data_IF_784567001234
#
_entry.id   IF_784567001234
#
_cell.length_a   1.000
_cell.length_b   1.000
_cell.length_c   1.000
_cell.angle_alpha   90.00
_cell.angle_beta   90.00
_cell.angle_gamma   90.00
#
_symmetry.space_group_name_H-M   'P 1'
#
loop_
_entity.id
_entity.type
_entity.pdbx_description
1 polymer ?
#
# COMPACT_ATOMS: atom_id res chain seq x y z
N UNK A 1 11.82 45.01 34.51
CA UNK A 1 11.22 43.77 34.07
C UNK A 1 12.05 43.07 33.25
N UNK A 2 12.91 41.90 33.22
CA UNK A 2 13.34 41.21 32.69
C UNK A 2 12.78 39.80 31.98
N UNK A 3 13.08 39.88 30.86
CA UNK A 3 12.75 39.15 29.56
C UNK A 3 13.49 37.84 29.94
N UNK A 4 12.63 36.89 30.60
CA UNK A 4 13.38 35.15 30.29
C UNK A 4 13.56 34.74 28.76
N UNK A 5 14.45 34.65 28.75
CA UNK A 5 15.02 34.01 27.02
C UNK A 5 15.30 32.40 28.26
N UNK A 6 14.33 31.80 27.52
CA UNK A 6 14.18 30.17 27.83
C UNK A 6 15.12 29.48 27.00
N UNK A 7 16.42 29.22 26.91
CA UNK A 7 17.31 29.00 26.09
C UNK A 7 17.08 27.07 26.40
N UNK A 8 16.26 26.69 24.66
CA UNK A 8 16.16 25.35 24.53
C UNK A 8 17.59 24.79 24.53
N UNK A 9 17.99 23.69 25.41
CA UNK A 9 19.46 22.85 25.52
C UNK A 9 18.92 21.91 24.53
N UNK A 10 19.73 22.03 23.94
CA UNK A 10 19.70 21.23 22.79
C UNK A 10 20.51 19.53 23.07
N UNK A 11 19.73 18.10 23.52
CA UNK A 11 20.14 17.41 23.73
C UNK A 11 20.89 16.55 22.99
N UNK A 12 22.17 17.02 23.33
CA UNK A 12 23.82 16.27 22.74
C UNK A 12 22.78 14.65 22.13
N UNK A 13 23.12 13.94 20.89
CA UNK A 13 23.01 12.51 21.22
C UNK A 13 24.14 12.04 20.85
N UNK A 14 25.34 12.37 21.70
CA UNK A 14 26.51 11.92 21.80
C UNK A 14 26.28 10.66 22.90
N UNK A 15 25.96 9.23 22.06
CA UNK A 15 26.46 8.43 23.46
C UNK A 15 25.88 6.96 22.57
N UNK A 16 24.78 6.87 21.57
CA UNK A 16 25.30 6.08 20.44
C UNK A 16 26.07 5.75 19.49
N UNK A 17 27.11 4.66 20.11
CA UNK A 17 27.49 4.31 19.35
C UNK A 17 26.69 3.63 17.68
N UNK A 18 26.51 5.15 17.04
CA UNK A 18 26.16 4.48 15.19
C UNK A 18 26.88 3.29 14.53
N UNK A 19 25.96 2.23 14.81
CA UNK A 19 27.09 0.96 13.57
C UNK A 19 26.78 1.54 12.60
N UNK A 20 27.24 2.01 11.88
CA UNK A 20 27.99 2.26 10.36
C UNK A 20 27.68 0.95 10.17
N UNK A 21 26.79 0.32 9.20
CA UNK A 21 26.92 -1.20 8.29
C UNK A 21 27.93 -0.60 7.18
N UNK A 22 29.00 -1.42 6.80
CA UNK A 22 29.86 -1.62 5.77
C UNK A 22 29.09 -1.61 4.76
N UNK A 23 28.47 -0.31 4.01
CA UNK A 23 27.74 -0.39 2.72
C UNK A 23 28.60 -1.21 1.59
N UNK A 24 29.83 -1.13 1.53
CA UNK A 24 30.68 -1.53 0.72
C UNK A 24 30.75 -3.10 0.48
N UNK A 25 30.67 -3.59 1.71
CA UNK A 25 30.52 -5.32 1.92
C UNK A 25 29.36 -5.79 1.57
N UNK A 26 28.20 -4.44 1.99
CA UNK A 26 26.75 -5.12 1.68
C UNK A 26 26.78 -5.37 0.27
N UNK A 27 26.91 -4.25 -0.67
CA UNK A 27 27.28 -4.25 -2.01
C UNK A 27 27.78 -5.71 -2.73
N UNK A 28 28.90 -5.46 -2.11
CA UNK A 28 29.16 -6.62 -2.43
C UNK A 28 28.53 -8.09 -2.73
N UNK A 29 28.35 -8.30 -0.94
CA UNK A 29 27.54 -9.47 -0.62
C UNK A 29 26.16 -9.92 -1.25
N UNK A 30 25.44 -8.77 -1.91
CA UNK A 30 24.27 -8.90 -2.50
C UNK A 30 24.39 -8.91 -4.10
N UNK A 31 25.45 -8.94 -4.77
CA UNK A 31 26.19 -9.27 -6.08
C UNK A 31 26.36 -10.83 -5.99
N UNK A 32 27.13 -11.19 -5.03
CA UNK A 32 27.74 -12.83 -4.70
C UNK A 32 25.96 -13.50 -4.66
N UNK A 33 25.39 -13.13 -3.62
CA UNK A 33 24.13 -13.82 -3.17
C UNK A 33 23.15 -14.21 -4.56
N UNK A 34 23.02 -12.77 -5.51
CA UNK A 34 21.70 -12.86 -6.39
C UNK A 34 22.41 -13.71 -7.17
N UNK A 35 23.82 -13.76 -7.71
CA UNK A 35 24.59 -14.92 -8.79
C UNK A 35 24.39 -16.23 -8.26
N UNK A 36 24.93 -16.43 -7.15
CA UNK A 36 24.45 -17.98 -6.33
C UNK A 36 22.94 -18.11 -6.48
N UNK A 37 22.27 -17.41 -5.98
CA UNK A 37 20.60 -17.78 -6.11
C UNK A 37 19.85 -18.01 -7.21
N UNK A 38 20.21 -17.39 -8.64
CA UNK A 38 20.67 -17.86 -9.99
C UNK A 38 21.21 -19.02 -10.15
N UNK A 39 22.22 -19.57 -9.65
CA UNK A 39 22.87 -20.48 -10.15
C UNK A 39 23.84 -20.61 -11.50
N UNK A 40 24.14 -19.00 -11.41
CA UNK A 40 25.00 -18.45 -12.39
C UNK A 40 26.54 -18.27 -12.44
N UNK A 41 27.48 -18.66 -13.48
CA UNK A 41 28.57 -18.32 -13.45
C UNK A 41 28.71 -17.17 -13.42
N UNK A 42 30.50 -16.13 -13.24
CA UNK A 42 30.20 -14.95 -13.19
C UNK A 42 30.42 -14.32 -14.86
N UNK A 43 29.96 -15.16 -15.83
CA UNK A 43 29.71 -15.20 -17.68
C UNK A 43 28.22 -15.16 -17.67
N UNK A 44 27.77 -16.19 -17.34
CA UNK A 44 25.92 -15.61 -17.49
C UNK A 44 25.65 -14.42 -16.69
N UNK A 45 26.26 -14.37 -15.49
CA UNK A 45 25.78 -12.97 -14.65
C UNK A 45 25.84 -11.70 -15.47
N UNK A 46 27.45 -11.96 -15.80
CA UNK A 46 27.57 -10.66 -16.55
C UNK A 46 27.28 -10.57 -18.24
N UNK A 47 26.95 -11.21 -18.79
CA UNK A 47 25.51 -11.49 -19.58
C UNK A 47 24.17 -10.73 -19.43
N UNK A 48 24.20 -11.46 -18.27
CA UNK A 48 22.45 -10.98 -17.71
C UNK A 48 22.53 -9.64 -17.14
N UNK A 49 23.42 -9.26 -16.63
CA UNK A 49 23.80 -7.45 -16.45
C UNK A 49 23.68 -6.53 -17.71
N UNK A 50 24.26 -6.96 -18.76
CA UNK A 50 24.67 -6.27 -19.55
C UNK A 50 23.20 -6.76 -20.72
N UNK A 51 22.69 -7.18 -20.34
CA UNK A 51 21.25 -7.30 -21.22
C UNK A 51 19.69 -6.27 -20.41
N UNK A 52 20.54 -5.98 -19.18
CA UNK A 52 19.87 -4.96 -18.17
C UNK A 52 20.44 -3.53 -18.33
N UNK A 53 21.49 -3.33 -18.39
CA UNK A 53 22.14 -2.41 -18.57
C UNK A 53 22.54 -1.78 -19.90
N UNK A 54 22.83 -0.81 -20.13
CA UNK A 54 22.89 -0.08 -21.25
C UNK A 54 24.64 -0.06 -21.78
N UNK A 55 25.64 -1.00 -20.80
CA UNK A 55 27.00 -0.94 -21.24
C UNK A 55 27.45 -2.37 -21.03
N UNK A 56 28.32 -2.66 -21.81
CA UNK A 56 29.27 -4.50 -21.57
C UNK A 56 29.81 -4.99 -19.77
N UNK A 57 29.26 -5.60 -19.17
CA UNK A 57 29.46 -6.36 -18.01
C UNK A 57 30.29 -7.35 -18.66
N UNK A 58 31.47 -7.52 -18.05
CA UNK A 58 32.45 -8.65 -18.51
C UNK A 58 32.80 -9.39 -17.06
N UNK A 59 33.26 -10.72 -17.21
CA UNK A 59 33.36 -11.75 -15.79
C UNK A 59 34.01 -11.09 -14.72
N UNK A 60 35.14 -10.30 -15.30
CA UNK A 60 36.27 -10.01 -14.16
C UNK A 60 35.80 -9.32 -13.55
N UNK A 61 34.78 -8.09 -14.23
CA UNK A 61 34.56 -7.19 -13.59
C UNK A 61 33.20 -7.80 -12.39
N UNK A 62 32.00 -8.74 -12.72
CA UNK A 62 31.78 -9.34 -11.61
C UNK A 62 32.41 -9.98 -10.61
N UNK A 63 33.24 -10.43 -10.71
CA UNK A 63 34.60 -11.40 -10.07
C UNK A 63 34.96 -10.57 -8.80
N UNK A 64 35.60 -9.01 -9.21
CA UNK A 64 35.91 -8.04 -8.64
C UNK A 64 35.22 -7.17 -7.61
N UNK A 65 33.40 -6.86 -8.35
CA UNK A 65 32.51 -6.17 -7.64
C UNK A 65 32.01 -7.64 -6.20
N UNK A 66 32.14 -8.70 -6.25
CA UNK A 66 32.15 -9.85 -5.36
C UNK A 66 33.48 -9.46 -4.09
N UNK A 67 34.44 -9.73 -4.61
CA UNK A 67 35.63 -9.36 -3.74
C UNK A 67 36.23 -8.00 -2.99
N UNK A 68 36.53 -7.03 -4.00
CA UNK A 68 37.39 -6.27 -3.88
C UNK A 68 36.75 -4.69 -4.16
N UNK A 69 36.26 -4.34 -5.29
CA UNK A 69 35.80 -3.53 -6.00
C UNK A 69 34.46 -3.09 -5.45
N UNK A 70 33.72 -1.53 -5.40
CA UNK A 70 32.07 -1.42 -4.85
C UNK A 70 32.29 -1.28 -6.39
N UNK A 71 30.76 -2.09 -6.59
CA UNK A 71 29.53 -1.89 -7.87
C UNK A 71 29.41 -0.61 -7.64
N UNK A 72 29.19 0.00 -9.54
CA UNK A 72 28.09 1.12 -9.72
C UNK A 72 26.86 0.75 -9.19
N UNK A 73 26.32 2.15 -8.98
CA UNK A 73 24.77 1.83 -8.26
C UNK A 73 23.52 1.36 -9.48
N UNK A 74 23.66 1.84 -10.57
CA UNK A 74 23.17 1.03 -11.43
C UNK A 74 23.12 -0.50 -11.51
N UNK A 75 24.36 -1.03 -11.45
CA UNK A 75 24.70 -2.28 -11.64
C UNK A 75 24.15 -3.21 -9.71
N UNK A 76 23.82 -2.27 -8.89
CA UNK A 76 22.94 -2.73 -7.87
C UNK A 76 21.16 -2.47 -8.10
N UNK A 77 20.95 -1.66 -8.75
CA UNK A 77 19.93 -1.64 -9.47
C UNK A 77 19.77 -2.86 -10.01
N UNK A 78 20.11 -2.71 -10.70
CA UNK A 78 20.05 -4.57 -12.16
C UNK A 78 20.20 -5.79 -11.08
N UNK A 79 20.81 -5.91 -10.14
CA UNK A 79 21.05 -7.12 -9.68
C UNK A 79 19.66 -7.07 -8.40
N UNK A 80 19.22 -6.14 -7.84
CA UNK A 80 17.98 -5.84 -7.13
C UNK A 80 16.32 -6.45 -8.09
N UNK A 81 15.97 -5.59 -9.42
CA UNK A 81 15.38 -6.26 -10.34
C UNK A 81 15.83 -7.74 -10.63
N UNK A 82 16.84 -8.53 -10.90
CA UNK A 82 17.10 -9.77 -11.19
C UNK A 82 16.47 -10.81 -9.81
N UNK A 83 16.87 -10.20 -8.68
CA UNK A 83 16.66 -11.02 -7.63
C UNK A 83 15.05 -10.86 -7.05
N UNK A 84 14.32 -9.51 -7.88
CA UNK A 84 12.87 -9.98 -7.92
C UNK A 84 12.50 -10.69 -8.61
N UNK A 85 12.81 -10.92 -9.79
CA UNK A 85 12.63 -11.93 -10.79
C UNK A 85 12.59 -13.28 -10.58
N UNK A 86 13.48 -13.77 -10.19
CA UNK A 86 13.65 -15.32 -9.12
C UNK A 86 12.92 -15.73 -7.89
N UNK A 87 12.09 -14.46 -7.72
CA UNK A 87 11.06 -14.49 -6.22
C UNK A 87 9.80 -15.44 -6.66
N UNK A 88 9.80 -15.72 -7.92
CA UNK A 88 8.29 -16.31 -8.12
C UNK A 88 8.22 -17.90 -8.11
N UNK A 89 9.07 -18.50 -7.26
CA UNK A 89 9.48 -20.02 -6.86
C UNK A 89 9.93 -20.08 -5.71
N UNK A 90 10.02 -19.41 -5.00
CA UNK A 90 10.23 -19.55 -3.02
C UNK A 90 9.99 -18.76 -1.88
N UNK A 91 8.50 -19.14 -1.64
CA UNK A 91 8.00 -18.53 -1.03
C UNK A 91 8.56 -19.11 0.55
N UNK A 92 10.08 -18.75 0.72
CA UNK A 92 10.61 -18.76 1.77
C UNK A 92 11.56 -18.12 1.79
N UNK A 93 11.67 -17.14 2.66
CA UNK A 93 12.59 -16.18 3.23
C UNK A 93 14.23 -15.96 3.15
N UNK A 94 14.78 -16.10 2.72
CA UNK A 94 16.27 -16.78 3.35
C UNK A 94 16.68 -15.63 4.41
N UNK A 95 16.85 -16.42 5.36
CA UNK A 95 17.35 -15.50 7.12
C UNK A 95 18.77 -14.77 6.40
N UNK A 96 19.53 -14.75 5.63
CA UNK A 96 20.53 -13.83 5.61
C UNK A 96 20.68 -12.65 4.28
N UNK A 97 19.79 -12.10 4.16
CA UNK A 97 19.97 -10.68 3.24
C UNK A 97 19.93 -9.70 3.89
N UNK A 98 21.23 -9.27 4.27
CA UNK A 98 21.18 -8.01 5.28
C UNK A 98 20.92 -6.97 4.54
N UNK A 99 20.71 -6.51 2.87
CA UNK A 99 20.14 -5.08 2.60
C UNK A 99 19.13 -5.36 2.34
N UNK A 100 17.67 -6.66 2.61
CA UNK A 100 16.36 -7.21 1.98
C UNK A 100 16.12 -6.43 3.88
N UNK A 101 16.89 -6.93 4.80
CA UNK A 101 16.55 -6.93 6.02
C UNK A 101 16.93 -5.10 6.15
N UNK A 102 17.64 -4.52 5.82
CA UNK A 102 17.93 -3.34 6.33
C UNK A 102 16.68 -2.38 5.24
N UNK A 103 16.50 -2.65 3.83
CA UNK A 103 15.89 -2.32 3.39
C UNK A 103 14.11 -2.73 3.80
N UNK A 104 14.06 -3.97 3.89
CA UNK A 104 12.55 -4.48 4.22
C UNK A 104 11.49 -4.22 5.47
N UNK A 105 12.70 -3.92 6.41
CA UNK A 105 12.11 -3.83 7.77
C UNK A 105 12.17 -2.47 7.56
N UNK A 106 12.56 -1.50 7.24
CA UNK A 106 12.28 -0.11 7.34
C UNK A 106 10.87 0.12 6.46
N UNK A 107 10.62 -0.70 5.56
CA UNK A 107 9.37 -0.18 4.73
C UNK A 107 8.39 -1.07 4.78
N UNK A 108 8.37 -2.17 5.99
CA UNK A 108 7.66 -3.29 6.45
C UNK A 108 6.81 -3.91 5.05
N UNK A 109 5.45 -3.87 4.87
CA UNK A 109 4.95 -4.34 3.39
C UNK A 109 4.15 -3.28 2.54
N UNK A 110 4.98 -1.78 2.75
CA UNK A 110 4.64 -1.11 1.71
C UNK A 110 5.34 -1.42 0.13
N UNK A 111 4.48 -1.46 -1.16
CA UNK A 111 5.19 -2.37 -2.46
C UNK A 111 5.32 -0.72 -3.02
N UNK A 112 4.36 0.74 -3.04
CA UNK A 112 4.21 1.73 -3.52
C UNK A 112 3.82 2.22 -2.54
N UNK A 113 3.85 3.66 -3.00
CA UNK A 113 3.79 4.90 -2.74
C UNK A 113 3.48 5.98 -4.02
N UNK A 114 2.01 6.15 -4.00
CA UNK A 114 1.73 7.27 -5.12
C UNK A 114 1.73 8.84 -4.42
N UNK A 115 1.89 9.88 -4.74
CA UNK A 115 1.62 11.27 -4.28
C UNK A 115 0.76 11.77 -4.80
N UNK A 116 -0.53 10.59 -5.00
CA UNK A 116 -2.10 10.83 -5.04
C UNK A 116 -2.86 10.18 -5.22
N UNK A 117 -4.42 10.19 -5.06
CA UNK A 117 -4.96 8.89 -5.85
C UNK A 117 -5.01 8.95 -7.43
N UNK A 118 -5.28 10.00 -7.87
CA UNK A 118 -5.12 10.29 -9.16
C UNK A 118 -3.55 9.66 -9.68
N UNK A 119 -2.84 9.89 -9.30
CA UNK A 119 -1.01 9.35 -9.76
C UNK A 119 -1.75 7.94 -9.84
N UNK A 120 -2.18 7.06 -8.67
CA UNK A 120 -2.45 5.70 -8.52
C UNK A 120 -3.14 5.22 -9.24
N UNK A 121 -4.68 6.09 -9.85
CA UNK A 121 -5.63 5.29 -10.81
C UNK A 121 -4.82 5.34 -12.03
N UNK A 122 -4.00 6.61 -12.27
CA UNK A 122 -3.38 6.79 -13.48
C UNK A 122 -2.35 5.17 -13.66
N UNK A 123 -1.90 4.75 -12.88
CA UNK A 123 -0.61 4.02 -13.20
C UNK A 123 -1.09 2.24 -12.49
N UNK A 124 -1.95 2.13 -11.90
CA UNK A 124 -2.72 0.87 -11.65
C UNK A 124 -4.01 0.40 -11.87
N UNK A 125 -4.31 -0.21 -13.03
CA UNK A 125 -5.33 -0.71 -13.28
C UNK A 125 -6.56 -1.30 -12.36
N UNK A 126 -7.80 -0.78 -12.00
CA UNK A 126 -8.42 -1.08 -11.06
C UNK A 126 -8.75 -2.71 -10.67
N UNK A 127 -8.99 -3.10 -12.40
CA UNK A 127 -8.93 -5.00 -12.41
C UNK A 127 -7.83 -5.50 -11.71
N UNK A 128 -6.61 -4.50 -11.81
CA UNK A 128 -5.30 -5.53 -10.95
C UNK A 128 -5.48 -5.12 -9.64
N UNK A 129 -6.36 -4.39 -8.73
CA UNK A 129 -7.14 -4.30 -7.15
C UNK A 129 -7.64 -5.42 -7.11
N UNK A 130 -8.87 -5.62 -7.48
CA UNK A 130 -10.28 -6.11 -6.88
C UNK A 130 -10.18 -7.84 -8.08
N UNK A 131 -9.89 -7.90 -9.33
CA UNK A 131 -10.14 -8.74 -10.20
C UNK A 131 -10.19 -10.70 -10.16
N UNK A 132 -9.22 -10.58 -8.77
CA UNK A 132 -9.21 -12.41 -8.17
C UNK A 132 -9.14 -11.98 -6.88
N UNK A 133 -10.46 -10.98 -6.42
CA UNK A 133 -10.50 -10.73 -4.53
C UNK A 133 -12.02 -11.42 -4.46
N UNK A 134 -11.71 -12.35 -3.81
CA UNK A 134 -13.14 -13.37 -2.90
C UNK A 134 -13.76 -12.50 -2.26
N UNK A 135 -13.25 -11.70 -1.47
CA UNK A 135 -13.77 -10.29 -0.14
C UNK A 135 -12.78 -8.77 -0.50
N UNK A 136 -13.63 -8.14 -0.53
CA UNK A 136 -13.10 -6.64 -0.55
C UNK A 136 -13.95 -6.24 0.86
N UNK A 137 -13.08 -5.22 1.76
CA UNK A 137 -13.42 -4.78 2.73
C UNK A 137 -13.04 -3.40 2.58
N UNK A 138 -13.69 -1.96 2.48
CA UNK A 138 -13.68 -0.90 2.38
C UNK A 138 -14.47 -0.03 3.75
N UNK A 139 -13.46 1.05 3.87
CA UNK A 139 -13.94 1.90 5.15
C UNK A 139 -13.27 3.18 4.38
N UNK A 140 -14.07 4.52 4.51
CA UNK A 140 -13.68 5.58 4.42
C UNK A 140 -14.70 6.57 4.28
N UNK A 141 -14.70 7.68 3.90
CA UNK A 141 -15.96 8.95 3.70
C UNK A 141 -17.23 8.74 2.77
N UNK A 142 -16.57 8.21 1.85
CA UNK A 142 -17.46 8.08 0.23
C UNK A 142 -17.08 7.20 -0.38
N UNK A 143 -15.93 6.26 -0.23
CA UNK A 143 -15.77 4.72 -0.93
C UNK A 143 -15.73 5.52 -2.72
N UNK A 144 -15.59 6.54 -2.89
CA UNK A 144 -15.40 6.61 -4.17
C UNK A 144 -14.39 5.85 -5.04
N UNK A 145 -13.61 5.35 -4.45
CA UNK A 145 -12.77 4.22 -5.55
C UNK A 145 -13.42 3.44 -6.03
N UNK A 146 -14.13 2.58 -5.22
CA UNK A 146 -15.73 1.45 -5.38
C UNK A 146 -16.47 2.37 -6.10
N UNK A 147 -17.21 3.27 -5.71
CA UNK A 147 -18.53 4.03 -6.15
C UNK A 147 -18.58 4.44 -7.90
N UNK A 148 -17.36 5.21 -7.70
CA UNK A 148 -17.35 5.65 -9.05
C UNK A 148 -16.73 5.75 -10.04
N UNK A 149 -15.60 4.43 -9.98
CA UNK A 149 -14.44 4.73 -10.72
C UNK A 149 -14.86 3.09 -11.55
N UNK A 150 -15.89 2.29 -10.85
CA UNK A 150 -16.59 1.61 -10.90
C UNK A 150 -17.68 1.67 -11.54
N UNK A 151 -18.06 1.12 -12.65
CA UNK A 151 -19.46 0.54 -12.77
C UNK A 151 -20.28 -0.25 -12.07
N UNK A 152 -21.92 0.12 -12.16
CA UNK A 152 -23.00 -0.52 -11.63
C UNK A 152 -22.64 -1.45 -11.57
N UNK A 153 -22.07 -1.97 -12.98
CA UNK A 153 -22.41 -3.43 -14.28
C UNK A 153 -21.23 -3.88 -13.43
N UNK A 154 -19.71 -3.53 -13.63
CA UNK A 154 -18.76 -4.30 -12.89
C UNK A 154 -18.61 -4.48 -11.52
N UNK A 155 -19.24 -4.07 -10.72
CA UNK A 155 -19.19 -4.15 -9.23
C UNK A 155 -20.62 -5.25 -9.12
N UNK A 156 -21.89 -5.02 -9.88
CA UNK A 156 -22.71 -6.48 -9.61
C UNK A 156 -21.41 -7.89 -10.26
N UNK A 157 -21.07 -7.90 -11.54
CA UNK A 157 -20.17 -8.99 -12.51
C UNK A 157 -19.91 -9.44 -10.83
N UNK A 158 -18.77 -8.79 -10.19
CA UNK A 158 -17.83 -9.52 -9.03
C UNK A 158 -18.84 -10.34 -8.25
N UNK A 159 -19.73 -9.42 -7.71
CA UNK A 159 -20.70 -10.14 -6.61
C UNK A 159 -21.33 -11.11 -7.24
N UNK A 160 -21.90 -11.34 -8.47
CA UNK A 160 -22.41 -12.93 -8.99
C UNK A 160 -21.34 -13.70 -8.92
N UNK A 161 -20.28 -13.31 -9.55
CA UNK A 161 -18.75 -14.07 -9.64
C UNK A 161 -18.24 -14.80 -8.26
N UNK A 162 -18.68 -14.20 -7.43
CA UNK A 162 -18.82 -14.67 -5.69
C UNK A 162 -18.29 -13.95 -4.74
N UNK A 163 -17.52 -12.37 -5.20
CA UNK A 163 -16.56 -11.51 -4.71
C UNK A 163 -17.81 -11.03 -3.95
N UNK A 164 -17.55 -11.02 -2.16
CA UNK A 164 -18.26 -10.43 -0.98
C UNK A 164 -17.26 -8.63 -0.98
N UNK A 165 -18.59 -7.81 -0.70
CA UNK A 165 -18.12 -6.48 -0.35
C UNK A 165 -18.79 -5.90 0.94
N UNK A 166 -18.07 -5.96 1.75
CA UNK A 166 -18.24 -4.79 3.34
C UNK A 166 -17.40 -3.52 2.90
N UNK A 167 -18.73 -2.48 2.71
CA UNK A 167 -18.78 -1.27 2.33
C UNK A 167 -19.11 -0.47 3.96
N UNK A 168 -18.03 0.18 4.33
CA UNK A 168 -18.22 1.05 5.23
C UNK A 168 -18.61 2.35 5.03
N UNK A 169 -19.64 3.34 5.01
CA UNK A 169 -19.00 4.70 5.13
C UNK A 169 -19.38 5.77 6.02
N UNK A 170 -18.67 6.40 6.18
CA UNK A 170 -18.92 7.91 7.11
C UNK A 170 -20.32 7.94 7.03
N UNK A 171 -21.12 8.10 8.41
CA UNK A 171 -22.52 8.86 8.00
C UNK A 171 -22.70 9.65 7.74
N UNK A 172 -23.96 10.00 6.84
CA UNK A 172 -23.70 11.07 6.02
C UNK A 172 -24.94 11.66 7.12
N UNK A 173 -24.53 13.16 7.15
CA UNK A 173 -25.21 14.02 7.80
C UNK A 173 -24.84 14.24 9.56
N UNK A 174 -23.57 12.90 9.78
CA UNK A 174 -23.20 12.74 11.24
C UNK A 174 -22.10 13.78 11.47
N UNK A 175 -21.78 13.57 12.73
CA UNK A 175 -21.19 15.04 13.45
C UNK A 175 -19.81 15.08 12.54
N UNK A 176 -18.96 13.65 12.57
CA UNK A 176 -17.34 13.94 11.75
C UNK A 176 -17.55 14.12 10.35
N UNK A 177 -18.75 13.94 9.45
CA UNK A 177 -18.63 14.47 8.07
C UNK A 177 -18.84 15.67 7.87
N UNK A 178 -19.45 16.50 9.14
CA UNK A 178 -19.75 17.53 8.91
C UNK A 178 -18.61 18.38 9.56
N UNK A 179 -17.57 17.66 10.17
CA UNK A 179 -16.28 18.04 10.46
C UNK A 179 -15.25 18.24 9.36
N UNK A 180 -15.28 17.45 8.54
CA UNK A 180 -14.46 16.96 7.07
C UNK A 180 -14.76 18.00 5.98
N UNK A 181 -16.53 18.29 6.10
CA UNK A 181 -16.50 19.05 5.30
C UNK A 181 -15.53 20.55 5.85
N UNK A 182 -16.12 20.96 6.78
CA UNK A 182 -15.07 22.39 7.57
C UNK A 182 -13.93 21.69 6.90
N UNK A 183 -13.35 21.32 7.75
CA UNK A 183 -11.47 20.80 7.04
C UNK A 183 -11.34 20.77 5.28
N UNK A 184 -11.59 20.88 4.96
CA UNK A 184 -11.67 20.71 3.11
C UNK A 184 -12.63 21.99 2.54
N UNK A 185 -12.94 23.03 3.15
CA UNK A 185 -13.57 24.19 2.90
C UNK A 185 -14.75 23.68 2.01
N UNK A 186 -15.88 22.59 2.14
CA UNK A 186 -16.56 22.00 1.28
C UNK A 186 -18.23 22.95 1.94
N UNK A 187 -18.82 23.63 0.94
CA UNK A 187 -20.34 23.34 1.63
C UNK A 187 -20.90 22.66 2.31
N UNK A 188 -21.42 22.96 3.75
CA UNK A 188 -22.18 22.19 3.91
C UNK A 188 -23.20 21.38 3.65
N UNK A 189 -23.13 20.02 3.90
CA UNK A 189 -23.83 18.83 3.28
C UNK A 189 -23.63 18.58 2.24
N UNK A 190 -22.61 19.06 1.60
CA UNK A 190 -22.02 18.59 0.02
C UNK A 190 -21.28 17.13 0.07
N UNK A 191 -20.55 16.80 1.73
CA UNK A 191 -19.80 15.57 1.21
C UNK A 191 -21.07 14.48 1.73
N UNK A 192 -21.45 15.11 2.75
CA UNK A 192 -22.75 14.13 3.51
C UNK A 192 -23.79 13.79 2.35
N UNK A 193 -24.32 14.52 1.33
CA UNK A 193 -24.77 13.96 -0.20
C UNK A 193 -23.82 13.23 -0.94
N UNK A 194 -23.04 13.63 -1.47
CA UNK A 194 -22.12 12.22 -1.92
C UNK A 194 -22.28 11.16 -1.78
N UNK A 195 -21.67 11.17 -0.28
CA UNK A 195 -21.77 9.68 0.47
C UNK A 195 -23.47 8.90 0.37
N UNK A 196 -24.30 9.80 1.14
CA UNK A 196 -25.81 9.10 0.48
C UNK A 196 -25.78 8.70 -0.60
N UNK A 197 -25.54 9.48 -2.06
CA UNK A 197 -25.58 9.29 -3.79
C UNK A 197 -25.08 7.35 -3.45
N UNK A 198 -23.72 7.51 -2.88
CA UNK A 198 -23.13 6.15 -3.36
C UNK A 198 -23.24 5.03 -2.46
N UNK A 199 -23.95 5.63 -1.13
CA UNK A 199 -24.82 4.47 -0.50
C UNK A 199 -26.21 3.68 -1.38
N UNK A 200 -26.94 4.59 -2.07
CA UNK A 200 -28.34 5.22 -2.29
C UNK A 200 -27.56 4.15 -4.24
N UNK A 201 -26.67 4.38 -4.44
CA UNK A 201 -26.10 3.57 -5.60
C UNK A 201 -26.00 2.15 -5.28
N UNK A 202 -25.38 1.84 -4.72
CA UNK A 202 -25.15 0.30 -4.14
C UNK A 202 -26.66 -0.55 -3.51
N UNK A 203 -27.52 0.55 -2.99
CA UNK A 203 -28.66 -0.33 -2.43
C UNK A 203 -29.82 -0.23 -3.71
N UNK A 204 -29.86 0.97 -4.53
CA UNK A 204 -30.82 1.00 -5.01
C UNK A 204 -30.78 0.64 -6.76
N UNK A 205 -29.65 0.36 -7.00
CA UNK A 205 -29.24 0.02 -8.47
C UNK A 205 -28.71 -1.00 -8.15
N UNK A 206 -27.58 -1.26 -7.93
CA UNK A 206 -26.68 -2.73 -7.63
C UNK A 206 -27.51 -3.74 -6.60
N UNK A 207 -27.44 -3.53 -5.74
CA UNK A 207 -28.43 -5.00 -4.81
C UNK A 207 -29.63 -5.11 -5.47
N UNK A 208 -30.69 -4.97 -6.19
CA UNK A 208 -31.95 -5.18 -6.69
C UNK A 208 -31.80 -5.90 -7.72
N UNK A 209 -30.94 -6.18 -8.40
CA UNK A 209 -30.17 -6.68 -9.80
C UNK A 209 -29.39 -7.84 -9.70
N UNK A 210 -28.97 -8.15 -7.96
CA UNK A 210 -28.23 -9.21 -7.79
C UNK A 210 -29.13 -10.37 -8.04
N UNK A 211 -29.06 -11.77 -7.52
CA UNK A 211 -29.35 -12.92 -7.36
C UNK A 211 -29.84 -13.10 -6.07
N UNK A 212 -30.67 -13.45 -5.41
CA UNK A 212 -31.01 -14.06 -3.99
C UNK A 212 -29.78 -14.10 -3.08
N UNK A 213 -28.76 -14.79 -3.42
CA UNK A 213 -27.61 -15.68 -3.27
C UNK A 213 -26.39 -14.22 -3.62
N UNK A 214 -26.21 -13.75 -4.11
CA UNK A 214 -25.49 -12.69 -4.37
C UNK A 214 -25.68 -11.04 -3.60
N UNK A 215 -26.97 -10.73 -2.85
CA UNK A 215 -27.47 -10.03 -2.59
C UNK A 215 -26.78 -9.86 -0.85
N UNK A 216 -26.65 -11.32 -0.70
CA UNK A 216 -26.07 -11.85 1.23
C UNK A 216 -24.35 -11.21 1.52
N UNK A 217 -24.18 -11.16 -0.35
CA UNK A 217 -22.58 -11.01 -0.23
C UNK A 217 -22.32 -9.82 -0.20
N UNK A 218 -22.63 -8.47 -0.62
CA UNK A 218 -22.77 -7.06 -0.54
C UNK A 218 -23.40 -6.74 1.14
N UNK A 219 -22.66 -6.15 1.89
CA UNK A 219 -22.78 -5.73 3.36
C UNK A 219 -22.40 -4.25 3.21
N UNK A 220 -23.17 -3.51 3.60
CA UNK A 220 -23.40 -1.98 4.34
C UNK A 220 -23.52 -1.47 4.73
N UNK A 221 -22.81 -0.14 5.46
CA UNK A 221 -23.00 0.04 7.20
C UNK A 221 -22.29 1.25 7.07
N UNK A 222 -22.92 2.39 8.27
CA UNK A 222 -21.85 3.71 8.49
C UNK A 222 -21.27 3.12 9.61
N UNK A 223 -20.29 4.23 9.95
CA UNK A 223 -20.12 4.65 11.12
C UNK A 223 -19.85 6.06 11.55
N UNK A 224 -19.98 6.70 12.47
CA UNK A 224 -19.50 7.77 13.33
C UNK A 224 -18.26 8.63 14.28
N UNK A 225 -17.13 8.45 13.75
CA UNK A 225 -15.94 8.58 14.23
C UNK A 225 -15.00 9.36 13.80
N UNK A 226 -14.36 9.41 13.67
CA UNK A 226 -13.24 10.42 13.61
C UNK A 226 -12.18 10.02 12.14
N UNK A 227 -12.31 10.25 10.96
CA UNK A 227 -11.86 9.47 9.65
C UNK A 227 -10.74 10.00 9.86
N UNK A 228 -9.68 8.88 9.53
CA UNK A 228 -8.39 9.10 9.39
C UNK A 228 -7.58 8.68 8.22
N UNK A 229 -8.45 7.47 7.65
CA UNK A 229 -8.17 6.75 7.12
C UNK A 229 -8.87 6.47 5.32
N UNK A 230 -8.43 6.81 4.52
CA UNK A 230 -9.72 5.49 3.35
C UNK A 230 -8.96 3.90 3.37
N UNK A 231 -9.50 3.32 3.58
CA UNK A 231 -9.07 1.85 3.45
C UNK A 231 -9.45 0.80 3.10
N UNK A 232 -8.71 0.40 1.93
CA UNK A 232 -9.74 -0.70 1.01
C UNK A 232 -8.69 -2.45 1.12
N UNK A 233 -9.45 -3.43 1.54
CA UNK A 233 -8.47 -4.45 1.73
C UNK A 233 -9.18 -5.40 0.34
N UNK A 234 -8.40 -5.98 0.03
CA UNK A 234 -8.46 -7.42 -0.51
C UNK A 234 -8.10 -8.98 0.22
N UNK A 235 -8.29 -9.85 -0.02
CA UNK A 235 -8.30 -11.32 0.64
C UNK A 235 -6.79 -11.36 0.11
N UNK A 236 -6.62 -11.21 -1.09
CA UNK A 236 -5.50 -11.42 -1.92
C UNK A 236 -4.19 -11.11 -1.30
N UNK A 237 -4.36 -10.00 -0.02
CA UNK A 237 -3.29 -9.62 0.59
C UNK A 237 -3.02 -8.19 0.25
N UNK A 238 -3.81 -7.78 -0.64
CA UNK A 238 -3.67 -5.89 -0.95
C UNK A 238 -4.37 -5.55 -0.16
N UNK A 239 -3.56 -4.05 0.59
CA UNK A 239 -4.18 -3.06 1.16
C UNK A 239 -4.16 -1.87 0.75
N UNK A 240 -5.09 -1.18 0.25
CA UNK A 240 -4.72 0.39 -0.60
C UNK A 240 -5.37 1.46 0.92
N UNK A 241 -4.61 2.20 1.53
CA UNK A 241 -4.19 3.04 2.42
C UNK A 241 -4.10 4.61 1.69
N UNK A 242 -5.26 5.66 1.85
CA UNK A 242 -4.84 6.80 1.95
C UNK A 242 -5.09 7.57 3.34
N UNK A 243 -3.90 8.79 3.91
CA UNK A 243 -4.66 9.30 4.93
C UNK A 243 -5.71 10.04 4.83
N UNK A 244 -6.66 10.82 5.52
CA UNK A 244 -7.21 12.34 5.42
C UNK A 244 -6.28 13.22 6.08
N UNK A 245 -5.71 14.20 4.94
CA UNK A 245 -4.92 15.40 5.81
C UNK A 245 -5.61 16.31 5.91
N UNK A 246 -5.70 17.34 6.95
CA UNK A 246 -5.88 18.91 6.73
C UNK A 246 -6.32 19.77 5.43
N UNK A 247 -7.12 20.33 5.15
CA UNK A 247 -6.87 21.14 4.11
C UNK A 247 -6.75 20.28 3.18
N UNK A 248 -6.38 18.93 2.32
CA UNK A 248 -6.44 18.62 1.25
C UNK A 248 -7.47 17.83 0.98
N UNK A 249 -7.99 17.55 -0.17
CA UNK A 249 -9.02 16.26 -0.43
C UNK A 249 -8.41 15.28 -0.53
N UNK A 250 -9.36 14.21 -0.22
CA UNK A 250 -8.46 12.83 -0.44
C UNK A 250 -8.70 12.22 -2.28
N UNK A 251 -8.85 13.07 -2.93
CA UNK A 251 -8.45 13.19 -4.27
C UNK A 251 -6.95 13.27 -4.45
N UNK A 252 -6.17 14.10 -3.38
CA UNK A 252 -5.18 14.78 -3.85
C UNK A 252 -3.94 14.35 -2.57
N UNK A 253 -4.71 13.23 -1.44
CA UNK A 253 -4.11 12.50 -0.68
C UNK A 253 -2.84 11.53 -1.28
N UNK A 254 -2.25 11.26 -0.51
CA UNK A 254 -1.02 10.34 -0.85
C UNK A 254 -1.60 8.80 -0.52
N UNK A 255 -1.27 8.00 -1.65
CA UNK A 255 -1.82 6.73 -1.39
C UNK A 255 -1.01 5.54 -1.40
N UNK A 256 -1.53 4.73 -0.71
CA UNK A 256 -0.14 3.67 0.00
C UNK A 256 -0.51 2.40 -0.97
N UNK A 257 0.24 1.46 -1.08
CA UNK A 257 0.04 -0.21 -1.80
C UNK A 257 1.02 -0.42 -0.74
N UNK A 258 0.20 -1.85 -0.26
CA UNK A 258 0.34 -2.10 0.74
C UNK A 258 0.29 -3.69 0.44
N UNK A 259 1.52 -4.72 0.56
CA UNK A 259 1.12 -6.16 0.60
C UNK A 259 1.33 -6.89 1.71
N UNK A 260 0.48 -7.78 2.01
CA UNK A 260 0.53 -8.73 3.49
C UNK A 260 2.25 -9.75 3.13
N UNK A 261 3.17 -9.47 3.77
CA UNK A 261 4.18 -10.48 3.43
C UNK A 261 4.13 -11.16 4.46
N UNK A 262 3.83 -10.83 5.86
CA UNK A 262 4.18 -12.17 6.54
C UNK A 262 2.61 -12.20 7.69
N UNK A 263 2.47 -13.15 7.78
CA UNK A 263 1.34 -13.98 8.50
C UNK A 263 1.12 -13.53 9.63
N UNK A 264 1.82 -12.89 10.31
CA UNK A 264 1.18 -11.75 11.52
C UNK A 264 2.68 -10.72 11.54
N UNK A 265 2.10 -9.14 11.47
CA UNK A 265 2.82 -7.97 11.51
C UNK A 265 2.76 -7.51 10.00
N UNK A 266 3.51 -6.27 10.17
CA UNK A 266 3.80 -5.15 9.01
C UNK A 266 1.82 -4.83 8.96
N UNK A 267 1.81 -3.96 8.37
CA UNK A 267 0.97 -2.26 8.22
C UNK A 267 -0.37 -3.09 7.50
N UNK A 268 -0.41 -3.69 6.61
CA UNK A 268 -1.70 -4.74 6.13
C UNK A 268 -2.71 -5.38 7.44
N UNK A 269 -1.86 -6.15 8.23
CA UNK A 269 -2.55 -6.62 9.30
C UNK A 269 -3.10 -5.25 10.78
N UNK A 270 -2.15 -3.70 10.69
CA UNK A 270 -2.54 -3.40 11.18
C UNK A 270 -4.17 -2.18 10.56
N UNK A 271 -4.35 -2.09 9.49
CA UNK A 271 -5.27 -1.76 8.40
C UNK A 271 -6.19 -2.94 8.41
N UNK A 272 -6.17 -3.74 8.36
CA UNK A 272 -7.24 -4.91 8.95
C UNK A 272 -7.65 -4.55 10.34
N UNK A 273 -7.06 -5.08 11.09
CA UNK A 273 -7.35 -4.36 12.85
C UNK A 273 -8.25 -3.33 12.69
N UNK A 274 -7.90 -2.11 12.19
CA UNK A 274 -8.31 -0.95 12.07
C UNK A 274 -10.12 -0.97 11.19
N UNK A 275 -9.73 -1.52 10.45
CA UNK A 275 -11.24 -2.13 9.65
C UNK A 275 -12.30 -2.44 10.63
N UNK A 276 -11.92 -4.08 11.15
CA UNK A 276 -12.68 -4.91 11.85
C UNK A 276 -12.70 -4.34 12.84
N UNK A 277 -12.36 -3.40 13.73
CA UNK A 277 -12.28 -2.72 15.22
C UNK A 277 -13.42 -1.54 14.61
N UNK A 278 -13.77 -1.04 13.17
CA UNK A 278 -14.57 0.03 13.00
C UNK A 278 -15.89 -0.60 12.67
N UNK A 279 -15.71 -1.92 11.93
CA UNK A 279 -17.14 -2.69 11.47
C UNK A 279 -17.77 -2.82 12.95
N UNK A 280 -16.93 -3.49 13.83
CA UNK A 280 -17.51 -3.93 15.34
C UNK A 280 -18.47 -2.87 15.62
N UNK A 281 -18.22 -1.66 15.62
CA UNK A 281 -19.02 -0.65 15.95
C UNK A 281 -19.63 -0.19 15.44
N UNK A 282 -19.98 -0.74 13.58
CA UNK A 282 -20.74 -0.31 12.72
C UNK A 282 -22.28 0.22 13.12
N UNK A 283 -22.87 1.24 12.75
CA UNK A 283 -24.32 1.16 12.57
C UNK A 283 -24.92 0.59 11.20
N UNK A 284 -26.12 -0.40 11.44
CA UNK A 284 -26.54 -1.18 10.12
C UNK A 284 -27.74 -0.32 10.03
N UNK A 285 -28.56 0.34 10.40
CA UNK A 285 -29.24 0.75 9.77
C UNK A 285 -28.91 2.19 9.10
N UNK A 286 -28.86 2.32 7.65
CA UNK A 286 -28.26 3.38 6.93
C UNK A 286 -29.32 3.58 5.66
#
# INVERSE_FOLDING_TARGET
MTRDEKTASLISLQGRTSYRPDVAALARNQIAATREAGNLSHGEFAELLSSILSWPVTPEAVEAWESSTVPPGDVLVAVGLIGHGSAKTSAEGQPNDPLGKLIGDQFADVTAVYSSRSEFLARVPLSDVFGEAGEVKAAGLSLNLICQHYSDSAIREMIEEGTAFKCLFLKPYGQYIREREREEGFPSGQLSALTALNIMTLQERVRPRLSDEAQQRLEMAVYDEPIRFNIILADQGLCIAQPYLPETRGVDSPTFMIRKRWANGGLHQIFEQVFNSLWERREVDA
#
